data_IF_456179793515
#
_entry.id   IF_456179793515
#
_cell.length_a   1.000
_cell.length_b   1.000
_cell.length_c   1.000
_cell.angle_alpha   90.00
_cell.angle_beta   90.00
_cell.angle_gamma   90.00
#
_symmetry.space_group_name_H-M   'P 1'
#
loop_
_entity.id
_entity.type
_entity.pdbx_description
1 polymer ?
#
# COMPACT_ATOMS: atom_id res chain seq x y z
N UNK A 1 -10.61 -13.24 -9.22
CA UNK A 1 -10.45 -13.17 -7.55
C UNK A 1 -10.78 -11.78 -7.75
N UNK A 2 -12.18 -11.53 -7.26
CA UNK A 2 -12.63 -10.26 -7.35
C UNK A 2 -12.40 -9.48 -5.91
N UNK A 3 -11.37 -9.68 -4.91
CA UNK A 3 -10.85 -8.86 -3.70
C UNK A 3 -10.19 -7.49 -3.75
N UNK A 4 -11.47 -6.61 -3.89
CA UNK A 4 -10.87 -5.08 -3.51
C UNK A 4 -10.23 -5.13 -2.48
N UNK A 5 -9.24 -4.65 -1.88
CA UNK A 5 -8.28 -4.41 -0.68
C UNK A 5 -8.51 -2.67 -0.31
N UNK A 6 -9.27 -2.47 0.77
CA UNK A 6 -8.94 -1.21 1.30
C UNK A 6 -8.04 -1.33 2.35
N UNK A 7 -7.19 -0.76 1.74
CA UNK A 7 -6.24 0.09 3.27
C UNK A 7 -6.14 1.58 3.62
N UNK A 8 -6.48 1.28 4.96
CA UNK A 8 -6.65 2.72 5.69
C UNK A 8 -5.61 3.24 6.36
N UNK A 9 -5.09 4.70 6.17
CA UNK A 9 -4.21 4.83 6.84
C UNK A 9 -4.24 6.43 7.38
N UNK A 10 -3.65 6.27 8.92
CA UNK A 10 -4.14 8.03 9.34
C UNK A 10 -2.58 8.46 9.63
N UNK A 11 -2.47 9.61 9.48
CA UNK A 11 -1.18 10.45 9.27
C UNK A 11 -1.53 11.76 10.51
N UNK A 12 -0.41 11.55 11.30
CA UNK A 12 -0.97 12.45 12.65
C UNK A 12 -0.27 13.89 11.65
N UNK A 13 0.97 13.99 10.73
CA UNK A 13 1.23 15.43 10.19
C UNK A 13 1.38 14.65 8.97
N UNK A 14 1.32 15.80 8.06
CA UNK A 14 1.79 15.33 6.50
C UNK A 14 3.29 14.74 6.17
N UNK A 15 2.89 13.75 5.32
CA UNK A 15 4.47 12.86 5.11
C UNK A 15 4.62 12.15 3.95
N UNK A 16 4.87 11.66 3.30
CA UNK A 16 5.74 10.90 2.13
C UNK A 16 5.42 9.29 2.57
N UNK A 17 4.74 8.34 1.73
CA UNK A 17 4.64 6.87 2.22
C UNK A 17 4.72 5.91 1.12
N UNK A 18 5.56 4.97 1.02
CA UNK A 18 5.79 3.68 0.52
C UNK A 18 5.03 2.60 0.63
N UNK A 19 3.84 2.60 -0.19
CA UNK A 19 3.18 1.21 -0.28
C UNK A 19 3.59 0.32 -1.01
N UNK A 20 4.00 -1.08 0.19
CA UNK A 20 4.38 -2.00 -0.87
C UNK A 20 3.40 -3.22 -0.70
N UNK A 21 3.07 -4.37 -1.40
CA UNK A 21 1.97 -5.33 -1.58
C UNK A 21 3.64 -6.77 -2.10
N UNK A 22 3.16 -7.61 -1.11
CA UNK A 22 3.81 -8.76 -1.20
C UNK A 22 3.25 -9.85 -1.56
N UNK A 23 3.49 -10.90 -1.83
CA UNK A 23 3.06 -12.18 -1.90
C UNK A 23 3.55 -12.80 -0.85
N UNK A 24 3.42 -14.23 -0.44
CA UNK A 24 3.66 -14.95 0.40
C UNK A 24 4.90 -15.37 0.49
N UNK A 25 6.00 -14.96 -0.53
CA UNK A 25 7.11 -15.24 -0.57
C UNK A 25 7.84 -14.25 -0.28
N UNK A 26 7.23 -13.08 -0.22
CA UNK A 26 7.93 -11.60 -0.30
C UNK A 26 8.15 -10.84 -1.50
N UNK A 27 8.11 -11.69 -2.42
CA UNK A 27 7.88 -10.57 -3.94
C UNK A 27 7.34 -9.69 -4.54
N UNK A 28 7.50 -8.48 -4.22
CA UNK A 28 6.65 -7.53 -4.30
C UNK A 28 5.75 -7.54 -5.76
N UNK A 29 4.42 -7.46 -5.88
CA UNK A 29 3.70 -7.70 -6.92
C UNK A 29 3.42 -6.26 -6.83
N UNK A 30 2.95 -4.98 -5.94
CA UNK A 30 2.59 -3.74 -6.26
C UNK A 30 3.63 -2.69 -5.16
N UNK A 31 3.47 -1.89 -5.67
CA UNK A 31 4.60 -0.76 -5.20
C UNK A 31 4.21 0.50 -5.43
N UNK A 32 3.69 1.98 -4.28
CA UNK A 32 3.65 2.99 -4.68
C UNK A 32 3.82 3.65 -3.68
N UNK A 33 4.40 4.94 -4.47
CA UNK A 33 5.40 5.96 -3.59
C UNK A 33 4.16 7.25 -3.95
N UNK A 34 3.21 7.38 -2.53
CA UNK A 34 2.40 8.88 -2.29
C UNK A 34 3.27 9.61 -1.76
N UNK A 35 3.07 11.02 -2.04
CA UNK A 35 4.26 12.23 -2.21
C UNK A 35 3.20 12.97 -1.28
N UNK A 36 3.66 13.69 -0.19
CA UNK A 36 3.01 14.98 0.18
C UNK A 36 1.84 14.63 0.34
N UNK A 37 1.03 13.49 1.16
CA UNK A 37 0.26 13.27 1.50
C UNK A 37 -0.17 14.19 2.99
N UNK A 38 -0.92 14.84 3.09
CA UNK A 38 -1.61 15.72 4.38
C UNK A 38 -2.37 15.03 5.63
N UNK A 39 -1.73 15.72 6.73
CA UNK A 39 -2.73 15.02 7.77
C UNK A 39 -3.77 14.32 8.19
N UNK A 40 -4.08 13.52 8.41
CA UNK A 40 -5.39 12.74 8.15
C UNK A 40 -5.98 11.57 7.57
N UNK A 41 -7.14 10.90 7.44
CA UNK A 41 -7.09 9.51 7.07
C UNK A 41 -7.16 9.52 5.57
N UNK A 42 -6.58 8.25 5.07
CA UNK A 42 -6.43 8.28 3.58
C UNK A 42 -6.93 6.94 3.37
N UNK A 43 -7.32 6.69 1.82
CA UNK A 43 -7.81 5.27 1.63
C UNK A 43 -7.25 4.96 0.52
N UNK A 44 -6.35 3.76 0.35
CA UNK A 44 -6.02 3.41 -0.98
C UNK A 44 -6.53 2.00 -1.53
N UNK A 45 -7.06 1.73 -2.11
CA UNK A 45 -8.23 0.62 -2.97
C UNK A 45 -7.00 -0.21 -4.52
N UNK A 46 -6.96 -1.26 -3.29
CA UNK A 46 -6.17 -2.82 -4.37
C UNK A 46 -6.75 -3.17 -5.21
N UNK A 47 -6.75 -2.95 -6.10
CA UNK A 47 -7.91 -4.06 -7.67
C UNK A 47 -7.07 -5.72 -7.74
N UNK A 48 -6.10 -5.88 -6.23
CA UNK A 48 -5.73 -7.11 -6.76
C UNK A 48 -4.77 -7.42 -8.81
N UNK A 49 -4.21 -6.16 -8.30
CA UNK A 49 -3.61 -5.87 -9.73
C UNK A 49 -2.21 -5.52 -9.65
N UNK A 50 -1.08 -6.37 -10.15
CA UNK A 50 0.59 -5.00 -10.25
C UNK A 50 0.09 -3.98 -10.75
N UNK A 51 1.58 -3.08 -10.89
CA UNK A 51 2.16 -1.97 -11.19
C UNK A 51 1.38 -1.67 -12.80
N UNK A 52 1.60 -3.16 -13.48
CA UNK A 52 0.92 -2.83 -15.03
C UNK A 52 -0.72 -3.00 -15.26
N UNK A 53 -1.48 -2.96 -13.87
CA UNK A 53 -2.95 -3.05 -14.34
C UNK A 53 -3.63 -4.62 -14.51
N UNK A 54 -2.11 -5.38 -14.47
CA UNK A 54 -2.56 -7.30 -14.59
C UNK A 54 -2.80 -7.80 -13.01
N UNK A 55 -4.15 -8.58 -13.30
CA UNK A 55 -4.48 -9.10 -12.11
C UNK A 55 -2.99 -9.98 -11.57
N UNK A 56 -3.50 -10.37 -10.62
CA UNK A 56 -2.10 -11.04 -9.33
C UNK A 56 -3.00 -12.47 -9.41
N UNK A 57 -2.45 -13.29 -9.16
CA UNK A 57 -3.01 -14.78 -8.57
C UNK A 57 -4.14 -14.57 -7.37
N UNK A 58 -5.02 -15.52 -7.23
CA UNK A 58 -5.62 -15.24 -5.81
C UNK A 58 -5.02 -15.61 -4.92
N UNK A 59 -5.30 -15.34 -3.79
CA UNK A 59 -4.00 -15.51 -2.63
C UNK A 59 -4.08 -14.85 -1.28
N UNK A 60 -3.41 -15.25 -0.22
CA UNK A 60 -3.01 -14.48 0.63
C UNK A 60 -1.72 -12.94 0.42
N UNK A 61 -2.02 -11.94 0.72
CA UNK A 61 -0.98 -10.78 0.30
C UNK A 61 -1.07 -9.85 1.75
N UNK A 62 0.41 -9.50 1.81
CA UNK A 62 0.65 -8.54 3.22
C UNK A 62 0.87 -7.24 2.40
N UNK A 63 0.82 -6.39 3.16
CA UNK A 63 1.02 -4.79 2.77
C UNK A 63 2.30 -3.68 3.59
N UNK A 64 3.20 -3.22 3.61
CA UNK A 64 4.03 -2.80 4.21
C UNK A 64 3.93 -1.28 3.65
N UNK A 65 3.43 -0.16 4.56
CA UNK A 65 3.75 1.22 4.67
C UNK A 65 5.04 1.33 5.22
N UNK A 66 6.19 2.14 4.62
CA UNK A 66 6.59 2.84 5.22
C UNK A 66 7.12 4.45 5.01
N UNK A 67 7.04 5.43 6.04
CA UNK A 67 7.54 6.88 5.72
C UNK A 67 8.77 6.73 5.27
N UNK A 68 8.91 7.43 4.02
CA UNK A 68 9.96 8.10 3.72
C UNK A 68 10.84 8.73 4.21
N UNK A 69 10.50 9.33 5.29
CA UNK A 69 10.59 10.44 6.50
C UNK A 69 11.52 9.53 7.87
N UNK A 70 11.25 8.22 8.14
CA UNK A 70 11.98 7.22 8.47
C UNK A 70 10.42 7.29 9.93
N UNK A 71 9.33 8.32 9.96
CA UNK A 71 8.40 7.95 10.79
C UNK A 71 7.59 6.99 10.29
N UNK A 72 7.24 6.17 10.97
CA UNK A 72 5.64 5.28 11.09
C UNK A 72 4.95 5.07 12.39
N UNK A 73 4.06 5.74 12.32
CA UNK A 73 3.21 6.01 13.60
C UNK A 73 2.13 4.48 13.42
N UNK A 74 1.81 4.01 14.24
CA UNK A 74 1.30 2.19 13.82
C UNK A 74 -0.11 2.98 14.01
#
# INVERSE_FOLDING_TARGET
>A
FNGATVITVHLATAASLQLQIVDVLGRAVYQETLEALPAGEHRFTWQGQNRLGKPVASGLYYYFLAGQDGRVTP
#
